data_IF_906608895454
#
_entry.id   IF_906608895454
#
_cell.length_a   1.000
_cell.length_b   1.000
_cell.length_c   1.000
_cell.angle_alpha   90.00
_cell.angle_beta   90.00
_cell.angle_gamma   90.00
#
_symmetry.space_group_name_H-M   'P 1'
#
loop_
_entity.id
_entity.type
_entity.pdbx_description
1 polymer ?
#
# COMPACT_ATOMS: atom_id res chain seq x y z
N UNK A 1 44.37 6.28 -34.83
CA UNK A 1 44.93 5.91 -33.38
C UNK A 1 44.10 5.35 -33.23
N UNK A 2 44.78 4.39 -32.47
CA UNK A 2 43.92 2.71 -31.62
C UNK A 2 43.55 2.84 -30.38
N UNK A 3 42.32 3.56 -30.05
CA UNK A 3 41.69 3.89 -28.97
C UNK A 3 40.78 2.47 -28.39
N UNK A 4 41.33 1.41 -28.88
CA UNK A 4 40.31 0.49 -28.93
C UNK A 4 40.11 -0.72 -27.92
N UNK A 5 41.21 -0.95 -26.72
CA UNK A 5 41.54 -1.26 -25.87
C UNK A 5 40.82 -0.92 -24.91
N UNK A 6 40.75 0.41 -24.37
CA UNK A 6 41.09 1.51 -22.74
C UNK A 6 39.01 1.04 -23.05
N UNK A 7 38.07 1.82 -24.04
CA UNK A 7 36.53 1.72 -24.00
C UNK A 7 36.09 0.57 -24.00
N UNK A 8 36.55 -0.23 -24.48
CA UNK A 8 36.05 -1.97 -24.04
C UNK A 8 35.69 -2.47 -22.30
N UNK A 9 37.27 -1.82 -21.63
CA UNK A 9 37.19 -1.87 -20.39
C UNK A 9 36.24 -0.75 -20.02
N UNK A 10 36.24 0.03 -20.04
CA UNK A 10 35.61 1.14 -19.26
C UNK A 10 33.81 1.21 -20.15
N UNK A 11 33.43 0.56 -20.76
CA UNK A 11 31.88 0.32 -20.87
C UNK A 11 31.61 -1.04 -20.42
N UNK A 12 32.83 -1.88 -19.96
CA UNK A 12 32.46 -3.02 -19.18
C UNK A 12 32.41 -3.05 -17.70
N UNK A 13 33.08 -2.06 -17.19
CA UNK A 13 33.14 -1.72 -15.82
C UNK A 13 31.72 -0.83 -15.57
N UNK A 14 31.35 0.05 -16.22
CA UNK A 14 30.08 0.61 -16.45
C UNK A 14 28.86 -0.45 -16.27
N UNK A 15 28.79 -1.38 -17.34
CA UNK A 15 27.71 -2.67 -17.15
C UNK A 15 27.76 -2.84 -15.67
N UNK A 16 29.12 -3.46 -15.39
CA UNK A 16 29.30 -4.09 -14.26
C UNK A 16 28.66 -3.19 -13.26
N UNK A 17 29.39 -2.09 -12.96
CA UNK A 17 28.68 -1.31 -11.84
C UNK A 17 27.26 -1.37 -11.78
N UNK A 18 26.67 -0.93 -13.25
CA UNK A 18 25.31 -1.09 -13.03
C UNK A 18 24.30 -2.28 -12.81
N UNK A 19 24.54 -3.33 -13.33
CA UNK A 19 24.11 -4.69 -12.52
C UNK A 19 24.47 -4.72 -11.07
N UNK A 20 26.07 -4.32 -10.84
CA UNK A 20 25.98 -4.35 -8.95
C UNK A 20 24.29 -3.87 -8.48
N UNK A 21 24.29 -2.39 -8.57
CA UNK A 21 23.73 -1.59 -8.64
C UNK A 21 22.29 -2.20 -8.48
N UNK A 22 21.93 -2.71 -9.65
CA UNK A 22 20.43 -3.05 -9.72
C UNK A 22 20.53 -4.44 -8.91
N UNK A 23 21.21 -5.62 -8.81
CA UNK A 23 21.06 -6.36 -8.05
C UNK A 23 20.98 -6.26 -6.43
N UNK A 24 22.00 -5.34 -6.13
CA UNK A 24 21.94 -4.35 -4.39
C UNK A 24 20.07 -3.98 -4.34
N UNK A 25 19.23 -2.93 -5.40
CA UNK A 25 18.62 -2.50 -5.25
C UNK A 25 17.26 -3.77 -5.18
N UNK A 26 17.38 -4.69 -6.30
CA UNK A 26 16.50 -5.74 -6.56
C UNK A 26 16.51 -6.58 -5.00
N UNK A 27 17.64 -6.74 -4.48
CA UNK A 27 18.02 -7.46 -3.22
C UNK A 27 17.57 -6.93 -1.70
N UNK A 28 17.42 -5.17 -1.75
CA UNK A 28 17.09 -4.53 -1.01
C UNK A 28 15.48 -4.81 -0.86
N UNK A 29 14.76 -4.61 -1.42
CA UNK A 29 13.11 -4.43 -2.01
C UNK A 29 13.00 -6.00 -1.50
N UNK A 30 13.32 -7.22 -2.08
CA UNK A 30 13.08 -8.11 -1.77
C UNK A 30 13.20 -8.28 0.11
N UNK A 31 13.96 -8.21 0.86
CA UNK A 31 13.98 -8.27 2.19
C UNK A 31 13.19 -7.62 3.28
N UNK A 32 13.05 -6.16 1.72
CA UNK A 32 12.20 -5.23 3.26
C UNK A 32 10.94 -5.46 2.38
N UNK A 33 10.53 -6.09 1.64
CA UNK A 33 9.07 -6.55 1.54
C UNK A 33 8.02 -6.82 2.33
N UNK A 34 8.33 -7.20 3.33
CA UNK A 34 7.58 -7.65 4.60
C UNK A 34 7.28 -6.13 5.19
N UNK A 35 7.84 -5.29 5.17
CA UNK A 35 7.77 -3.38 5.41
C UNK A 35 7.09 -2.70 4.62
N UNK A 36 6.94 -2.99 3.12
CA UNK A 36 6.23 -2.29 2.45
C UNK A 36 4.27 -2.80 2.04
N UNK A 37 4.08 -4.15 2.66
CA UNK A 37 3.27 -4.77 2.70
C UNK A 37 2.23 -3.48 4.09
N UNK A 38 1.01 -2.77 3.41
CA UNK A 38 0.57 -2.31 4.26
C UNK A 38 -0.58 -3.49 5.52
N UNK A 39 0.01 -3.50 6.31
CA UNK A 39 -0.20 -3.68 7.91
C UNK A 39 -1.76 -2.92 8.31
N UNK A 40 -3.27 -3.49 7.76
CA UNK A 40 -4.14 -2.56 8.48
C UNK A 40 -4.17 -2.88 9.89
N UNK A 41 -4.00 -1.92 10.72
CA UNK A 41 -3.73 -1.73 11.86
C UNK A 41 -5.34 -2.24 12.31
N UNK A 42 -5.99 -3.12 12.87
CA UNK A 42 -7.25 -3.23 13.69
C UNK A 42 -7.50 -2.39 14.86
N UNK A 43 -6.91 -1.60 15.05
CA UNK A 43 -7.13 -0.73 16.32
C UNK A 43 -8.07 1.01 15.21
N UNK A 44 -9.09 0.95 15.33
CA UNK A 44 -10.10 1.99 14.62
C UNK A 44 -9.64 3.00 15.67
N UNK A 45 -9.23 4.12 15.39
CA UNK A 45 -8.55 4.81 16.40
C UNK A 45 -9.75 6.42 16.22
N UNK A 46 -10.74 6.60 15.20
CA UNK A 46 -11.24 7.16 15.07
C UNK A 46 -12.83 6.69 14.53
N UNK A 47 -13.56 6.88 15.81
CA UNK A 47 -15.46 6.64 15.72
C UNK A 47 -15.89 7.68 14.86
N UNK A 48 -16.70 7.61 14.50
CA UNK A 48 -17.65 8.77 13.58
C UNK A 48 -18.21 9.53 15.05
N UNK A 49 -18.77 8.83 16.35
CA UNK A 49 -19.01 9.40 17.16
C UNK A 49 -17.75 11.06 17.60
N UNK A 50 -16.49 10.42 17.41
CA UNK A 50 -15.44 11.65 17.73
C UNK A 50 -15.40 12.89 16.85
N UNK A 51 -16.20 12.74 15.57
CA UNK A 51 -16.24 14.03 14.95
C UNK A 51 -18.10 14.42 15.10
N UNK A 52 -18.45 14.65 16.11
CA UNK A 52 -20.07 14.38 16.41
C UNK A 52 -20.72 13.91 15.41
N UNK A 53 -20.77 13.46 14.71
CA UNK A 53 -21.58 12.97 13.50
C UNK A 53 -22.28 11.50 14.18
N UNK A 54 -23.99 11.51 14.30
CA UNK A 54 -24.77 10.50 14.58
C UNK A 54 -24.44 9.19 13.10
N UNK A 55 -24.24 7.73 14.24
CA UNK A 55 -24.39 6.67 13.60
C UNK A 55 -24.87 5.63 14.09
N UNK A 56 -25.06 4.45 13.55
CA UNK A 56 -25.54 3.25 13.72
C UNK A 56 -24.58 1.81 13.28
N UNK A 57 -24.71 1.40 14.38
CA UNK A 57 -23.50 0.45 14.07
C UNK A 57 -24.04 -0.74 13.72
N UNK A 58 -23.41 -1.44 12.61
CA UNK A 58 -24.27 -2.39 11.50
C UNK A 58 -23.33 -3.40 11.39
N UNK A 59 -23.47 -4.64 11.35
CA UNK A 59 -22.59 -5.89 11.23
C UNK A 59 -23.07 -6.14 10.19
N UNK A 60 -22.65 -6.22 8.90
CA UNK A 60 -22.53 -6.59 7.67
C UNK A 60 -22.12 -8.33 7.51
N UNK A 61 -22.44 -9.16 6.65
CA UNK A 61 -22.39 -10.66 6.74
C UNK A 61 -22.04 -10.88 5.40
N UNK A 62 -20.58 -10.97 4.82
CA UNK A 62 -20.37 -10.69 3.61
C UNK A 62 -20.69 -12.34 2.88
N UNK A 63 -20.49 -12.34 1.50
CA UNK A 63 -20.99 -13.72 0.82
C UNK A 63 -20.37 -15.12 1.33
N UNK A 64 -19.09 -14.65 1.73
CA UNK A 64 -17.98 -15.66 2.47
C UNK A 64 -18.36 -16.05 3.94
N UNK A 65 -19.27 -15.48 4.56
CA UNK A 65 -19.41 -15.57 5.58
C UNK A 65 -19.09 -14.84 6.97
N UNK A 66 -18.00 -13.73 6.33
CA UNK A 66 -17.34 -12.95 7.43
C UNK A 66 -17.85 -11.88 7.68
N UNK A 67 -18.51 -11.65 9.15
CA UNK A 67 -18.84 -10.56 9.80
C UNK A 67 -18.04 -9.33 9.92
N UNK A 68 -18.42 -8.37 8.66
CA UNK A 68 -17.50 -6.98 8.83
C UNK A 68 -18.27 -5.95 9.55
N UNK A 69 -17.70 -5.34 10.65
CA UNK A 69 -18.21 -4.64 11.71
C UNK A 69 -18.06 -2.83 10.84
N UNK A 70 -19.37 -2.26 10.89
CA UNK A 70 -19.12 -0.77 9.74
C UNK A 70 -20.16 0.36 10.57
N UNK A 71 -19.91 1.32 9.99
CA UNK A 71 -21.12 2.60 10.55
C UNK A 71 -22.08 2.85 8.97
N UNK A 72 -23.12 2.98 9.93
CA UNK A 72 -24.35 3.58 9.18
C UNK A 72 -24.75 5.03 9.42
N UNK A 73 -24.37 6.00 8.45
CA UNK A 73 -24.30 7.26 8.14
C UNK A 73 -25.83 7.45 7.98
N UNK A 74 -27.21 8.20 8.95
CA UNK A 74 -28.31 8.21 7.93
C UNK A 74 -28.11 9.64 8.20
N UNK A 75 -27.83 10.26 6.43
CA UNK A 75 -27.39 11.64 5.96
C UNK A 75 -29.21 12.00 5.43
N UNK A 76 -29.28 12.35 6.28
CA UNK A 76 -30.41 13.84 6.14
C UNK A 76 -30.66 14.34 5.39
N UNK A 77 -31.06 14.29 4.05
CA UNK A 77 -30.94 15.08 2.23
C UNK A 77 -29.81 15.48 2.04
N UNK A 78 -29.03 15.20 0.70
CA UNK A 78 -29.61 14.89 -0.52
C UNK A 78 -28.53 14.30 -1.45
N UNK A 79 -28.47 13.12 -1.19
CA UNK A 79 -27.36 12.09 -2.43
C UNK A 79 -27.18 10.59 -1.93
N UNK A 80 -28.00 9.96 -1.56
CA UNK A 80 -27.87 8.82 -1.30
C UNK A 80 -26.99 8.09 -0.20
N UNK A 81 -27.60 6.86 0.53
CA UNK A 81 -27.41 6.08 1.57
C UNK A 81 -25.27 5.82 0.99
N UNK A 82 -24.45 6.44 1.19
CA UNK A 82 -23.08 5.80 1.39
C UNK A 82 -22.21 5.16 2.11
N UNK A 83 -22.83 3.89 2.24
CA UNK A 83 -21.84 2.98 2.91
C UNK A 83 -20.79 3.53 3.04
N UNK A 84 -19.47 3.94 4.36
CA UNK A 84 -18.27 3.40 4.40
C UNK A 84 -17.97 2.60 5.30
N UNK A 85 -17.48 1.24 4.47
CA UNK A 85 -16.97 0.07 5.12
C UNK A 85 -15.66 0.39 5.31
N UNK A 86 -14.82 -0.37 6.18
CA UNK A 86 -13.52 -0.24 6.00
C UNK A 86 -12.80 -1.37 7.12
#
# INVERSE_FOLDING_TARGET
>A
MPLMPLTGRLVLGIAVLIAVCYGLAAAYLYFFQEKFVYRPSTRIKVTPASVGMYYEEVALVASDGVRLAGWYLPLAVAGGPGVFAK
#
